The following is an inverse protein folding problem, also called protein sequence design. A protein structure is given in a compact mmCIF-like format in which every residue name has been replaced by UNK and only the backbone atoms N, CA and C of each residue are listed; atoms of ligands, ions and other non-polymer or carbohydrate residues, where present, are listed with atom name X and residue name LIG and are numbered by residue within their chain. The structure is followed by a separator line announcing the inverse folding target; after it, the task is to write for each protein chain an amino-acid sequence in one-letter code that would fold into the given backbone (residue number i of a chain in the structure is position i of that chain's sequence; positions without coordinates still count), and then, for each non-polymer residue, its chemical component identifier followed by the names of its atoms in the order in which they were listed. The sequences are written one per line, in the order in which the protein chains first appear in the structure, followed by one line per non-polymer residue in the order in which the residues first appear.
data_IF_491510074618
#
_entry.id   IF_491510074618
#
_cell.length_a   1.000
_cell.length_b   1.000
_cell.length_c   1.000
_cell.angle_alpha   90.00
_cell.angle_beta   90.00
_cell.angle_gamma   90.00
#
_symmetry.space_group_name_H-M   'P 1'
#
loop_
_entity.id
_entity.type
_entity.pdbx_description
1 polymer ?
#
# COMPACT_ATOMS: atom_id res chain seq x y z
N UNK A 1 26.77 -6.57 4.34
CA UNK A 1 25.58 -6.92 3.57
C UNK A 1 24.35 -6.02 4.63
N UNK A 2 24.39 -6.75 6.01
CA UNK A 2 23.20 -6.24 6.90
C UNK A 2 23.16 -4.76 7.32
N UNK A 3 24.48 -4.31 7.60
CA UNK A 3 24.74 -2.64 7.53
C UNK A 3 24.11 -1.86 5.99
N UNK A 4 24.45 -2.78 4.91
CA UNK A 4 23.90 -1.85 3.57
C UNK A 4 22.60 -2.12 3.85
N UNK A 5 22.14 -3.15 4.27
CA UNK A 5 20.31 -3.12 4.27
C UNK A 5 19.54 -2.27 5.26
N UNK A 6 20.72 -1.91 6.22
CA UNK A 6 19.91 -0.97 7.03
C UNK A 6 19.99 0.31 6.68
N UNK A 7 20.94 0.47 6.07
CA UNK A 7 21.20 2.20 5.59
C UNK A 7 20.65 2.47 4.23
N UNK A 8 19.72 1.07 3.76
CA UNK A 8 19.63 0.91 2.16
C UNK A 8 18.09 0.92 2.49
N UNK A 9 17.47 0.73 3.88
CA UNK A 9 15.68 1.39 3.94
C UNK A 9 16.07 2.54 4.05
N UNK A 10 16.91 3.48 3.34
CA UNK A 10 16.54 4.57 3.09
C UNK A 10 14.90 5.03 2.32
N UNK A 11 14.24 5.72 2.23
CA UNK A 11 13.36 6.40 1.78
C UNK A 11 12.78 6.05 0.06
N UNK A 12 14.55 6.27 -0.36
CA UNK A 12 15.05 5.76 -1.89
C UNK A 12 14.53 4.61 -2.34
N UNK A 13 15.49 3.63 -1.72
CA UNK A 13 15.39 2.53 -2.03
C UNK A 13 14.31 1.18 -2.40
N UNK A 14 13.43 1.68 -1.11
CA UNK A 14 12.14 0.92 -0.88
C UNK A 14 11.71 1.72 -1.85
N UNK A 15 11.13 3.00 -2.01
CA UNK A 15 10.30 3.45 -3.06
C UNK A 15 10.95 3.10 -4.50
N UNK A 16 12.26 2.83 -4.84
CA UNK A 16 12.25 2.44 -6.09
C UNK A 16 12.03 0.65 -6.22
N UNK A 17 11.85 -0.36 -4.97
CA UNK A 17 11.34 -1.45 -5.35
C UNK A 17 9.96 -1.33 -4.89
N UNK A 18 9.29 -0.33 -4.46
CA UNK A 18 7.72 -0.40 -4.65
C UNK A 18 7.64 -0.12 -6.12
N UNK A 19 8.21 1.10 -6.63
CA UNK A 19 7.89 0.98 -8.22
C UNK A 19 8.29 0.25 -8.94
N UNK A 20 9.01 -0.36 -8.83
CA UNK A 20 9.80 -1.26 -9.56
C UNK A 20 9.24 -3.27 -9.66
N UNK A 21 8.84 -3.40 -8.63
CA UNK A 21 8.49 -4.87 -8.29
C UNK A 21 8.37 -5.57 -9.36
N UNK A 22 7.40 -4.94 -10.25
CA UNK A 22 7.25 -5.41 -11.64
C UNK A 22 8.18 -6.20 -13.23
N UNK A 23 9.41 -5.17 -12.50
CA UNK A 23 10.58 -5.69 -13.18
C UNK A 23 11.54 -7.01 -12.93
N UNK A 24 12.43 -7.02 -13.62
CA UNK A 24 12.80 -8.33 -13.42
C UNK A 24 14.20 -8.66 -11.92
N UNK A 25 14.55 -9.32 -11.41
CA UNK A 25 14.76 -9.14 -9.98
C UNK A 25 16.27 -8.55 -9.90
N UNK A 26 17.36 -8.75 -11.43
CA UNK A 26 18.56 -8.36 -11.78
C UNK A 26 18.19 -7.06 -12.76
N UNK A 27 17.41 -6.35 -12.62
CA UNK A 27 17.21 -5.14 -13.90
C UNK A 27 17.96 -4.21 -12.76
N UNK A 28 18.46 -3.28 -13.69
CA UNK A 28 19.71 -2.31 -13.19
C UNK A 28 18.55 -1.07 -12.65
N UNK A 29 17.48 -0.79 -12.48
CA UNK A 29 16.45 0.31 -11.70
C UNK A 29 16.00 -0.55 -10.03
N UNK A 30 16.54 -1.56 -10.28
CA UNK A 30 15.94 -2.56 -8.93
C UNK A 30 17.64 -2.82 -8.16
N UNK A 31 18.73 -2.46 -8.96
CA UNK A 31 20.18 -3.07 -8.40
C UNK A 31 20.56 -2.83 -6.87
N UNK A 32 20.00 -1.79 -6.52
CA UNK A 32 20.20 -1.40 -5.00
C UNK A 32 18.82 -1.39 -4.48
N UNK A 33 17.48 -2.39 -4.75
CA UNK A 33 16.61 -2.46 -4.19
C UNK A 33 16.10 -3.86 -4.32
N UNK A 34 16.24 -4.35 -4.96
CA UNK A 34 16.51 -6.02 -5.15
C UNK A 34 16.87 -7.22 -4.51
N UNK A 35 18.01 -6.37 -3.08
CA UNK A 35 18.27 -7.48 -2.06
C UNK A 35 17.11 -8.15 -0.93
N UNK A 36 16.07 -7.53 -1.13
CA UNK A 36 14.56 -7.99 -0.20
C UNK A 36 14.61 -9.37 -0.61
N UNK A 37 14.66 -10.27 -1.85
CA UNK A 37 14.67 -11.37 -2.42
C UNK A 37 15.80 -12.31 -1.29
N UNK A 38 16.77 -11.35 -0.85
CA UNK A 38 17.80 -12.39 -0.11
C UNK A 38 17.15 -12.16 1.17
N UNK A 39 16.66 -11.49 1.89
CA UNK A 39 15.84 -11.42 3.41
C UNK A 39 15.30 -12.33 3.45
N UNK A 40 14.12 -12.81 2.06
CA UNK A 40 13.01 -13.95 1.77
C UNK A 40 13.48 -15.68 1.57
N UNK A 41 15.06 -15.65 1.42
CA UNK A 41 16.48 -16.54 1.18
C UNK A 41 17.05 -16.99 2.96
N UNK A 42 16.74 -15.74 3.66
CA UNK A 42 17.83 -15.47 4.55
C UNK A 42 16.69 -16.01 5.59
N UNK A 43 15.53 -15.70 5.62
CA UNK A 43 13.70 -16.16 6.30
C UNK A 43 13.84 -17.55 6.66
N UNK A 44 14.31 -18.17 5.21
CA UNK A 44 14.24 -19.38 5.08
C UNK A 44 15.17 -20.33 5.42
N UNK A 45 15.80 -20.25 5.21
CA UNK A 45 17.58 -20.81 5.34
C UNK A 45 18.37 -20.04 5.95
N UNK A 46 18.08 -19.27 6.95
CA UNK A 46 18.97 -18.46 8.01
C UNK A 46 20.34 -17.47 7.50
N UNK A 47 20.25 -16.52 7.85
CA UNK A 47 21.47 -15.47 7.05
C UNK A 47 22.71 -15.83 6.53
N UNK A 48 23.18 -17.13 6.75
CA UNK A 48 24.39 -17.50 5.93
C UNK A 48 23.62 -17.77 4.92
N UNK A 49 23.10 -18.18 4.64
CA UNK A 49 22.55 -18.33 3.06
C UNK A 49 23.03 -17.51 2.02
N UNK A 50 22.65 -16.11 2.02
CA UNK A 50 23.10 -15.33 1.43
C UNK A 50 24.74 -15.33 0.70
N UNK A 51 25.66 -15.33 1.79
CA UNK A 51 26.98 -15.57 1.81
C UNK A 51 27.36 -17.09 1.20
N UNK A 52 26.66 -17.88 1.15
CA UNK A 52 26.93 -19.46 0.50
C UNK A 52 26.38 -19.34 -1.24
N UNK A 53 24.92 -18.69 -1.05
CA UNK A 53 24.73 -18.75 -2.78
C UNK A 53 25.74 -17.77 -3.32
N UNK A 54 26.14 -16.74 -2.65
CA UNK A 54 27.70 -15.67 -3.29
C UNK A 54 28.50 -16.96 -3.84
N UNK A 55 28.80 -17.43 -2.51
CA UNK A 55 30.33 -18.46 -2.82
C UNK A 55 29.89 -19.65 -3.30
N UNK A 56 29.16 -20.13 -3.71
CA UNK A 56 28.88 -20.89 -4.68
C UNK A 56 28.41 -20.89 -6.27
N UNK A 57 28.45 -19.67 -6.36
CA UNK A 57 28.21 -19.15 -7.98
C UNK A 57 28.82 -19.44 -8.67
N UNK A 58 28.51 -19.68 -9.90
CA UNK A 58 29.30 -20.03 -11.14
C UNK A 58 28.88 -19.29 -12.29
N UNK A 59 30.13 -18.60 -12.76
CA UNK A 59 29.62 -18.03 -14.42
C UNK A 59 28.90 -19.10 -15.35
N UNK A 60 27.91 -18.68 -16.02
CA UNK A 60 27.16 -17.22 -16.68
C UNK A 60 26.00 -17.36 -15.69
N UNK A 61 25.85 -17.96 -14.14
CA UNK A 61 24.82 -17.74 -13.56
C UNK A 61 25.04 -16.42 -12.65
N UNK A 62 23.84 -15.66 -12.62
CA UNK A 62 23.29 -14.78 -11.65
C UNK A 62 22.52 -15.16 -10.55
N UNK A 63 22.43 -14.53 -9.42
CA UNK A 63 21.84 -15.06 -8.32
C UNK A 63 20.69 -15.89 -8.00
N UNK A 64 19.49 -15.84 -8.69
CA UNK A 64 18.78 -16.89 -8.37
C UNK A 64 18.83 -18.73 -9.19
N UNK A 65 20.02 -18.17 -10.20
CA UNK A 65 20.15 -19.64 -10.94
C UNK A 65 21.28 -20.51 -10.33
N UNK A 66 22.16 -19.97 -9.16
CA UNK A 66 23.35 -19.79 -8.64
C UNK A 66 22.28 -20.50 -7.34
N UNK A 67 21.12 -20.02 -6.63
CA UNK A 67 20.46 -20.59 -5.66
C UNK A 67 19.43 -21.70 -5.82
N UNK A 68 18.87 -21.96 -7.49
CA UNK A 68 18.48 -22.73 -7.95
C UNK A 68 18.99 -23.93 -7.90
N UNK A 69 20.08 -23.77 -8.20
CA UNK A 69 21.47 -24.63 -8.52
C UNK A 69 21.71 -25.53 -7.04
N UNK A 70 21.78 -24.46 -5.92
CA UNK A 70 22.49 -24.43 -5.15
C UNK A 70 21.69 -25.17 -3.83
N UNK A 71 20.24 -25.25 -4.28
CA UNK A 71 18.76 -26.36 -3.66
C UNK A 71 18.39 -27.51 -4.63
N UNK A 72 18.87 -27.22 -5.72
CA UNK A 72 18.28 -28.38 -6.76
C UNK A 72 16.95 -28.44 -6.91
N UNK A 73 16.35 -27.06 -7.00
CA UNK A 73 15.18 -26.93 -6.92
C UNK A 73 14.89 -26.78 -8.46
N UNK A 74 13.68 -27.69 -8.90
CA UNK A 74 13.28 -27.38 -10.37
C UNK A 74 12.72 -26.26 -10.71
N UNK A 75 11.88 -26.05 -12.25
CA UNK A 75 11.42 -24.56 -12.31
C UNK A 75 10.49 -24.62 -11.75
N UNK A 76 9.04 -25.27 -11.42
CA UNK A 76 8.38 -25.43 -10.99
C UNK A 76 8.57 -24.94 -8.92
N UNK A 77 9.53 -25.48 -8.33
CA UNK A 77 10.05 -25.48 -7.25
C UNK A 77 10.37 -23.73 -7.03
N UNK A 78 11.19 -23.30 -8.03
CA UNK A 78 11.76 -22.03 -7.95
C UNK A 78 10.90 -21.36 -8.38
N UNK A 79 9.74 -21.18 -9.01
CA UNK A 79 8.96 -20.38 -9.62
C UNK A 79 7.76 -20.11 -8.21
N UNK A 80 7.52 -21.09 -7.51
CA UNK A 80 6.84 -21.51 -5.99
C UNK A 80 7.47 -20.18 -5.50
N UNK A 81 8.70 -20.33 -5.39
CA UNK A 81 9.60 -19.68 -4.36
C UNK A 81 9.50 -18.24 -4.28
N UNK A 82 10.08 -17.77 -6.15
CA UNK A 82 9.48 -16.85 -6.21
C UNK A 82 8.21 -15.80 -5.77
N UNK A 83 6.53 -16.62 -6.25
CA UNK A 83 5.53 -16.34 -5.81
C UNK A 83 5.72 -16.21 -4.12
N UNK A 84 5.90 -17.26 -3.12
CA UNK A 84 6.17 -16.89 -1.65
C UNK A 84 7.03 -15.71 -1.85
N UNK A 85 7.85 -15.42 -2.25
CA UNK A 85 8.49 -13.82 -2.23
C UNK A 85 7.91 -12.91 -2.15
N UNK A 86 7.28 -12.71 -3.25
CA UNK A 86 6.15 -11.49 -3.66
C UNK A 86 4.56 -11.78 -2.92
N UNK A 87 4.80 -12.93 -2.42
CA UNK A 87 3.72 -12.59 -1.53
C UNK A 87 3.90 -12.34 -0.28
N UNK A 88 4.97 -12.85 0.35
CA UNK A 88 5.53 -12.05 1.81
C UNK A 88 5.48 -10.42 1.46
N UNK A 89 5.57 -9.93 0.27
CA UNK A 89 6.37 -8.67 0.39
C UNK A 89 4.85 -7.85 0.08
N UNK A 90 3.87 -8.40 0.32
CA UNK A 90 2.98 -8.19 0.45
C UNK A 90 2.45 -6.90 1.66
N UNK A 91 2.83 -7.97 2.93
CA UNK A 91 2.45 -7.87 4.11
C UNK A 91 4.18 -7.47 4.86
N UNK A 92 4.79 -7.52 4.06
CA UNK A 92 6.71 -7.45 4.66
C UNK A 92 6.65 -8.60 5.61
N UNK A 93 6.30 -9.91 5.19
CA UNK A 93 6.58 -11.24 6.42
C UNK A 93 7.86 -11.66 6.32
N UNK A 94 8.70 -11.27 6.85
CA UNK A 94 10.15 -11.81 6.83
C UNK A 94 10.82 -11.88 8.35
N UNK A 95 11.80 -12.75 8.86
CA UNK A 95 12.05 -13.12 9.40
C UNK A 95 12.91 -12.03 10.26
N UNK A 96 12.74 -11.29 11.73
CA UNK A 96 13.16 -10.34 12.13
C UNK A 96 15.03 -10.64 11.96
N UNK A 97 15.76 -11.95 12.12
CA UNK A 97 17.08 -12.07 11.65
C UNK A 97 17.67 -11.80 10.99
N UNK A 98 16.63 -11.93 9.72
CA UNK A 98 16.59 -11.87 8.38
C UNK A 98 17.19 -9.93 7.84
N UNK A 99 15.91 -9.77 8.07
CA UNK A 99 15.86 -8.24 8.04
C UNK A 99 16.35 -7.26 9.00
N UNK A 100 16.97 -7.50 10.17
CA UNK A 100 17.13 -6.59 11.30
C UNK A 100 16.35 -5.52 11.63
N UNK A 101 15.21 -6.20 11.76
CA UNK A 101 14.15 -4.83 12.19
C UNK A 101 13.45 -6.19 13.25
N UNK A 102 12.80 -4.90 14.01
CA UNK A 102 11.67 -5.68 15.15
C UNK A 102 10.58 -6.34 14.43
N UNK A 103 11.04 -7.71 14.84
CA UNK A 103 9.92 -8.38 14.07
C UNK A 103 9.92 -8.65 12.56
N UNK A 104 10.74 -8.58 11.84
CA UNK A 104 10.59 -8.33 10.41
C UNK A 104 10.11 -7.74 9.79
N UNK A 105 9.43 -6.90 10.60
CA UNK A 105 8.01 -5.64 9.60
C UNK A 105 8.39 -4.41 10.11
N UNK A 106 7.88 -3.80 8.73
CA UNK A 106 8.74 -2.21 8.03
C UNK A 106 8.31 -1.33 9.67
N UNK A 107 7.82 -1.78 11.19
CA UNK A 107 7.80 -1.07 12.11
C UNK A 107 8.92 -0.04 12.56
N UNK A 108 8.94 1.14 12.75
CA UNK A 108 9.95 1.78 12.69
C UNK A 108 10.80 2.64 11.79
N UNK A 109 10.81 1.91 10.44
CA UNK A 109 11.19 2.93 9.22
C UNK A 109 10.08 4.01 8.86
N UNK A 110 9.22 3.84 9.40
CA UNK A 110 7.68 4.69 8.87
C UNK A 110 7.97 5.86 9.52
N UNK A 111 8.73 6.53 10.11
CA UNK A 111 8.44 8.08 10.20
C UNK A 111 9.32 8.92 9.32
N UNK A 112 9.97 7.56 8.45
CA UNK A 112 10.37 8.92 6.99
C UNK A 112 9.90 8.76 5.74
N UNK A 113 8.78 7.79 6.05
CA UNK A 113 7.72 7.55 4.96
C UNK A 113 6.56 7.45 5.62
N UNK A 114 5.65 8.19 5.30
CA UNK A 114 4.06 8.29 5.92
C UNK A 114 3.51 6.93 5.58
N UNK A 115 3.39 5.79 4.73
CA UNK A 115 3.24 4.75 3.74
C UNK A 115 3.32 3.90 4.71
N UNK A 116 5.02 4.05 5.41
CA UNK A 116 5.09 2.18 5.74
C UNK A 116 5.19 2.14 7.44
N UNK A 117 4.69 2.92 8.26
CA UNK A 117 3.79 2.72 9.63
C UNK A 117 2.93 1.53 9.03
N UNK A 118 2.48 1.34 8.51
CA UNK A 118 1.56 0.02 8.35
C UNK A 118 2.51 -1.08 8.02
N UNK A 119 1.23 -2.34 8.42
CA UNK A 119 2.39 -3.80 8.37
C UNK A 119 1.60 -4.40 6.81
N UNK A 120 1.72 -3.56 5.65
CA UNK A 120 1.31 -3.87 4.41
C UNK A 120 1.99 -2.85 3.60
N UNK A 121 2.18 -3.05 2.46
CA UNK A 121 2.52 -1.77 1.31
C UNK A 121 1.17 -1.91 0.11
N UNK A 122 1.01 -0.52 0.79
CA UNK A 122 -0.62 -0.34 0.10
C UNK A 122 -0.63 -0.38 -1.58
N UNK A 123 0.35 -0.01 -2.22
CA UNK A 123 1.37 0.80 -3.29
C UNK A 123 1.66 0.13 -4.75
N UNK A 124 2.08 -1.43 -3.92
CA UNK A 124 3.17 -2.14 -4.53
C UNK A 124 2.74 -2.48 -6.37
N UNK A 125 3.22 -2.16 -6.96
CA UNK A 125 2.97 -2.24 -8.64
C UNK A 125 2.06 -2.98 -9.55
N UNK A 126 1.03 -2.25 -8.98
CA UNK A 126 -0.25 -2.27 -9.73
C UNK A 126 -0.84 -0.91 -10.40
N UNK A 127 -1.60 -1.12 -11.91
CA UNK A 127 -1.79 -0.38 -11.93
C UNK A 127 -2.67 -1.49 -13.79
N UNK A 128 -4.20 -1.20 -13.66
CA UNK A 128 -4.99 -1.86 -14.67
C UNK A 128 -5.52 -0.86 -15.39
N UNK A 129 -6.00 -1.10 -16.92
CA UNK A 129 -6.74 -0.76 -17.49
C UNK A 129 -8.12 -1.50 -17.53
N UNK A 130 -9.69 -0.84 -17.10
CA UNK A 130 -10.61 -1.53 -17.23
C UNK A 130 -11.43 -2.03 -18.62
N UNK A 131 -12.22 -2.62 -19.16
CA UNK A 131 -12.89 -2.83 -19.89
C UNK A 131 -14.21 -2.92 -20.18
N UNK A 132 -14.93 -2.22 -20.10
CA UNK A 132 -16.69 -2.20 -19.51
C UNK A 132 -17.32 -3.29 -20.49
N UNK A 133 -16.31 -3.41 -21.42
CA UNK A 133 -17.38 -5.02 -22.19
C UNK A 133 -16.83 -5.95 -22.08
N UNK A 134 -15.86 -6.51 -21.62
CA UNK A 134 -15.95 -7.81 -21.00
C UNK A 134 -15.46 -7.48 -19.55
N UNK A 135 -15.52 -6.77 -18.75
CA UNK A 135 -15.16 -6.81 -17.30
C UNK A 135 -13.79 -7.34 -17.05
N UNK A 136 -12.83 -7.16 -17.78
CA UNK A 136 -11.33 -7.62 -17.35
C UNK A 136 -10.58 -5.97 -17.01
N UNK A 137 -9.55 -6.03 -15.92
CA UNK A 137 -8.63 -5.45 -16.24
C UNK A 137 -7.01 -5.74 -16.61
N UNK A 138 -6.90 -5.20 -17.54
CA UNK A 138 -5.84 -5.66 -18.50
C UNK A 138 -4.55 -4.57 -17.63
N UNK A 139 -3.27 -5.20 -17.21
CA UNK A 139 -2.25 -4.25 -16.52
C UNK A 139 -1.80 -3.80 -17.45
N UNK A 140 -1.40 -2.24 -17.26
CA UNK A 140 -1.01 -1.19 -17.94
C UNK A 140 0.51 -1.38 -18.09
N UNK A 141 0.82 -1.06 -19.37
CA UNK A 141 2.20 -1.59 -19.76
C UNK A 141 3.69 -0.90 -18.82
N UNK A 142 3.21 -0.09 -18.10
CA UNK A 142 4.54 0.60 -16.94
C UNK A 142 4.20 0.04 -15.69
N UNK A 143 3.52 -1.28 -15.64
CA UNK A 143 3.25 -2.16 -14.17
C UNK A 143 3.34 -4.14 -15.20
N UNK A 144 3.65 -4.02 -16.06
CA UNK A 144 3.68 -5.63 -16.83
C UNK A 144 4.63 -6.00 -16.58
N UNK A 145 4.58 -6.89 -15.88
CA UNK A 145 5.62 -8.06 -15.19
C UNK A 145 6.88 -8.09 -16.11
N UNK A 146 7.84 -8.34 -15.79
CA UNK A 146 8.73 -9.07 -16.84
C UNK A 146 9.76 -10.35 -15.83
N UNK A 147 10.09 -11.51 -16.28
CA UNK A 147 9.83 -12.72 -15.73
C UNK A 147 10.96 -12.29 -14.70
N UNK A 148 10.31 -13.09 -13.48
CA UNK A 148 10.67 -13.05 -11.74
C UNK A 148 9.98 -11.49 -11.23
N UNK A 149 9.15 -10.80 -11.93
CA UNK A 149 8.74 -9.50 -11.10
C UNK A 149 6.99 -9.55 -10.96
N UNK A 150 6.37 -9.05 -10.21
CA UNK A 150 5.12 -9.52 -9.51
C UNK A 150 4.27 -7.88 -9.56
N UNK A 151 3.30 -8.28 -9.34
CA UNK A 151 1.98 -7.42 -8.91
C UNK A 151 1.39 -7.73 -7.80
N UNK A 152 0.99 -6.86 -7.16
CA UNK A 152 0.17 -6.92 -5.58
C UNK A 152 -1.36 -6.13 -6.16
N UNK A 153 -2.16 -6.89 -6.40
CA UNK A 153 -4.02 -6.15 -6.37
C UNK A 153 -4.41 -6.38 -5.55
N UNK A 154 -4.79 -5.12 -4.84
CA UNK A 154 -5.87 -5.12 -3.35
C UNK A 154 -6.89 -5.48 -3.84
N UNK A 155 -7.99 -5.83 -3.17
CA UNK A 155 -8.92 -6.34 -3.24
C UNK A 155 -9.77 -6.07 -2.40
N UNK A 156 -11.37 -5.78 -2.29
CA UNK A 156 -12.20 -5.77 -1.51
C UNK A 156 -12.39 -6.86 -0.58
N UNK A 157 -12.95 -7.57 0.26
CA UNK A 157 -13.56 -8.55 1.23
C UNK A 157 -14.64 -8.49 0.69
N UNK A 158 -14.77 -10.08 0.00
CA UNK A 158 -16.33 -10.23 -0.46
C UNK A 158 -17.27 -10.10 1.23
N UNK A 159 -18.63 -10.04 1.22
CA UNK A 159 -19.36 -10.20 1.87
C UNK A 159 -19.64 -12.01 2.57
N UNK A 160 -19.92 -12.31 1.81
CA UNK A 160 -20.12 -13.80 2.14
C UNK A 160 -18.42 -14.74 2.31
N UNK A 161 -17.54 -13.87 2.28
CA UNK A 161 -16.22 -14.56 1.86
C UNK A 161 -15.68 -15.58 0.79
N UNK A 162 -16.38 -15.26 -0.46
CA UNK A 162 -16.12 -16.26 -1.80
C UNK A 162 -15.75 -15.41 -2.64
N UNK A 163 -14.71 -15.95 -3.65
CA UNK A 163 -14.73 -15.00 -4.55
C UNK A 163 -13.89 -16.04 -6.12
N UNK A 164 -13.95 -15.67 -6.90
CA UNK A 164 -12.95 -16.00 -7.91
C UNK A 164 -12.34 -14.72 -8.83
N UNK A 165 -11.50 -15.48 -9.60
CA UNK A 165 -10.61 -14.93 -10.43
C UNK A 165 -10.42 -15.03 -11.93
N UNK A 166 -10.99 -14.77 -12.70
CA UNK A 166 -10.56 -15.54 -14.39
C UNK A 166 -9.41 -14.41 -14.71
N UNK A 167 -8.27 -15.30 -14.39
CA UNK A 167 -6.91 -14.79 -15.05
C UNK A 167 -6.81 -15.39 -16.81
N UNK A 168 -6.07 -14.72 -17.30
CA UNK A 168 -5.70 -14.74 -18.99
C UNK A 168 -4.30 -14.20 -18.67
N UNK A 169 -3.56 -14.96 -19.41
CA UNK A 169 -1.98 -14.85 -19.62
C UNK A 169 -2.08 -13.86 -21.09
N UNK A 170 -0.87 -12.95 -21.41
CA UNK A 170 -1.54 -12.12 -22.90
C UNK A 170 -0.01 -11.85 -23.22
N UNK A 171 0.69 -13.53 -23.55
CA UNK A 171 1.98 -13.18 -23.97
C UNK A 171 2.54 -12.55 -25.62
N UNK A 172 2.91 -11.70 -25.65
CA UNK A 172 3.25 -10.91 -27.11
C UNK A 172 1.76 -10.04 -27.44
N UNK A 173 1.27 -9.31 -26.90
CA UNK A 173 0.10 -8.96 -27.01
C UNK A 173 0.73 -7.27 -27.38
N UNK A 174 -0.13 -7.12 -28.36
CA UNK A 174 0.52 -5.46 -28.86
C UNK A 174 0.54 -4.20 -27.59
N UNK A 175 1.15 -3.27 -27.61
CA UNK A 175 1.70 -2.60 -26.61
C UNK A 175 2.34 -2.56 -25.55
N UNK A 176 3.12 -4.16 -25.41
CA UNK A 176 3.84 -3.97 -24.23
C UNK A 176 4.97 -5.25 -25.25
N UNK A 177 5.94 -5.15 -24.28
CA UNK A 177 7.49 -5.58 -25.09
C UNK A 177 7.44 -6.82 -25.11
N UNK A 178 8.02 -7.16 -26.53
CA UNK A 178 7.73 -9.00 -26.65
C UNK A 178 8.56 -9.68 -26.09
N UNK A 179 8.26 -10.89 -25.96
CA UNK A 179 9.09 -11.99 -25.51
C UNK A 179 9.41 -12.68 -26.86
N UNK A 180 10.54 -13.12 -26.28
CA UNK A 180 11.01 -14.27 -27.58
C UNK A 180 10.91 -15.90 -28.03
N UNK A 181 9.97 -16.00 -26.75
CA UNK A 181 9.37 -17.21 -27.06
C UNK A 181 8.43 -17.53 -26.13
N UNK A 182 6.58 -17.05 -26.70
CA UNK A 182 5.60 -17.35 -26.03
C UNK A 182 4.66 -18.27 -25.44
N UNK A 183 5.95 -19.49 -25.96
CA UNK A 183 5.27 -20.86 -25.73
C UNK A 183 5.45 -21.08 -24.25
N UNK A 184 6.74 -20.27 -23.54
CA UNK A 184 7.42 -20.84 -22.08
C UNK A 184 6.65 -19.90 -20.90
N UNK A 185 5.74 -18.80 -21.59
CA UNK A 185 4.53 -18.31 -20.93
C UNK A 185 4.24 -19.17 -19.58
N UNK A 186 4.23 -18.11 -18.62
CA UNK A 186 3.73 -19.04 -17.30
C UNK A 186 3.39 -17.02 -15.99
N UNK A 187 2.57 -18.20 -14.93
CA UNK A 187 2.82 -17.50 -14.17
C UNK A 187 2.18 -17.75 -12.94
N UNK A 188 3.01 -17.64 -11.66
CA UNK A 188 2.22 -18.22 -10.22
C UNK A 188 1.31 -16.91 -9.71
N UNK A 189 -0.32 -17.09 -9.07
CA UNK A 189 -0.80 -16.75 -9.03
C UNK A 189 -1.69 -16.99 -7.91
N UNK A 190 -2.04 -16.10 -7.01
CA UNK A 190 -2.33 -16.54 -5.50
C UNK A 190 -2.79 -15.32 -4.48
N UNK A 191 -3.15 -15.89 -3.26
CA UNK A 191 -3.98 -14.73 -2.28
C UNK A 191 -2.96 -14.74 -1.06
N UNK A 192 -3.41 -13.57 -0.52
CA UNK A 192 -2.69 -12.89 1.00
C UNK A 192 -3.54 -12.50 1.44
N UNK A 193 -4.01 -12.74 2.95
CA UNK A 193 -4.80 -12.02 3.54
C UNK A 193 -4.03 -11.42 4.88
N UNK A 194 -4.72 -10.50 5.18
CA UNK A 194 -3.98 -9.98 6.23
C UNK A 194 -4.76 -9.93 7.25
N UNK A 195 -4.48 -10.80 8.46
CA UNK A 195 -5.91 -10.96 9.47
C UNK A 195 -5.91 -9.50 10.37
N UNK A 196 -7.10 -9.46 11.15
CA UNK A 196 -7.65 -8.49 12.57
C UNK A 196 -6.29 -8.80 13.59
N UNK A 197 -5.58 -10.03 13.84
CA UNK A 197 -4.61 -10.15 14.58
C UNK A 197 -3.56 -9.74 14.22
N UNK A 198 -3.44 -9.34 13.27
CA UNK A 198 -2.07 -9.06 12.49
C UNK A 198 -1.07 -10.56 12.00
N UNK A 199 -1.90 -11.55 12.01
CA UNK A 199 -1.06 -12.89 10.79
C UNK A 199 -1.74 -12.75 9.60
N UNK A 200 -1.22 -13.77 9.58
CA UNK A 200 -1.17 -13.83 7.63
C UNK A 200 -1.03 -15.07 7.82
N UNK A 201 -2.15 -15.18 6.51
CA UNK A 201 -2.69 -16.23 5.56
C UNK A 201 -2.28 -16.42 3.90
N UNK A 202 -2.02 -17.19 3.49
CA UNK A 202 -1.35 -17.02 2.46
C UNK A 202 -2.37 -18.82 1.59
N UNK A 203 -2.76 -18.31 0.48
CA UNK A 203 -3.40 -19.37 -0.57
C UNK A 203 -1.94 -20.50 -0.96
N UNK A 204 -1.94 -21.40 -1.40
CA UNK A 204 -1.25 -22.23 -2.41
C UNK A 204 -1.68 -21.63 -3.67
N UNK A 205 -0.44 -20.86 -4.30
CA UNK A 205 -0.32 -20.56 -5.78
C UNK A 205 -0.92 -21.45 -6.89
N UNK A 206 -1.54 -21.05 -7.49
CA UNK A 206 -1.85 -21.46 -8.85
C UNK A 206 -1.16 -21.37 -9.73
N UNK A 207 -0.06 -22.28 -10.64
CA UNK A 207 0.03 -22.13 -11.69
C UNK A 207 -0.46 -21.85 -13.27
N UNK A 208 -0.11 -20.89 -13.97
CA UNK A 208 -1.24 -20.65 -14.98
C UNK A 208 -0.07 -20.40 -16.13
N UNK A 209 -0.12 -20.77 -17.14
CA UNK A 209 0.18 -20.93 -18.53
C UNK A 209 -0.58 -20.16 -19.57
N UNK A 210 -1.82 -20.16 -19.48
CA UNK A 210 -2.63 -19.42 -20.50
C UNK A 210 -3.88 -18.78 -19.94
N UNK A 211 -4.78 -19.72 -19.00
CA UNK A 211 -6.11 -19.03 -18.20
C UNK A 211 -6.11 -19.74 -17.65
N UNK A 212 -6.64 -19.17 -16.51
CA UNK A 212 -7.43 -20.18 -15.22
C UNK A 212 -8.82 -19.53 -14.55
N UNK A 213 -9.35 -19.99 -14.50
CA UNK A 213 -10.60 -19.54 -13.27
C UNK A 213 -9.92 -20.27 -11.50
N UNK A 214 -9.55 -19.35 -11.10
CA UNK A 214 -8.90 -19.30 -9.32
C UNK A 214 -10.02 -18.86 -8.30
N UNK A 215 -10.68 -19.94 -7.68
CA UNK A 215 -11.83 -19.14 -6.56
C UNK A 215 -10.66 -19.24 -5.43
N UNK A 216 -11.18 -18.47 -4.10
CA UNK A 216 -11.12 -18.66 -2.77
C UNK A 216 -11.56 -18.44 -2.22
N UNK A 217 -11.76 -18.76 -0.88
CA UNK A 217 -12.45 -18.36 -0.18
C UNK A 217 -11.73 -17.35 0.87
N UNK A 218 -12.14 -16.52 1.40
CA UNK A 218 -11.41 -15.72 2.47
C UNK A 218 -11.45 -16.11 3.75
N UNK A 219 -10.27 -15.92 4.38
CA UNK A 219 -10.42 -16.66 6.27
C UNK A 219 -11.42 -15.62 6.69
N UNK A 220 -12.36 -16.33 8.11
CA UNK A 220 -12.65 -14.88 8.38
C UNK A 220 -11.74 -14.40 9.48
N UNK A 221 -12.04 -13.13 9.63
CA UNK A 221 -11.24 -12.53 10.57
C UNK A 221 -9.92 -11.86 9.47
N UNK A 222 -10.40 -12.11 7.84
CA UNK A 222 -9.69 -11.47 7.23
C UNK A 222 -9.95 -9.42 7.70
N UNK A 223 -9.13 -8.97 7.51
CA UNK A 223 -8.79 -7.52 7.32
C UNK A 223 -8.44 -6.19 5.89
N UNK A 224 -7.83 -7.47 5.20
CA UNK A 224 -6.98 -7.19 4.05
C UNK A 224 -6.65 -8.24 3.18
N UNK A 225 -7.33 -8.02 1.58
CA UNK A 225 -7.06 -9.34 0.84
C UNK A 225 -6.30 -8.43 -0.63
N UNK A 226 -5.24 -9.64 -1.03
CA UNK A 226 -4.61 -9.15 -2.14
C UNK A 226 -4.66 -10.45 -2.73
N UNK A 227 -4.67 -10.46 -4.63
CA UNK A 227 -4.20 -11.17 -5.32
C UNK A 227 -3.04 -10.65 -5.60
N UNK A 228 -1.73 -11.85 -5.39
CA UNK A 228 -0.57 -11.80 -6.05
C UNK A 228 -0.17 -12.63 -7.08
N UNK A 229 0.21 -11.79 -8.16
CA UNK A 229 0.92 -12.02 -9.72
C UNK A 229 1.74 -12.09 -9.90
N UNK A 230 2.98 -13.28 -9.79
CA UNK A 230 4.38 -13.86 -10.56
C UNK A 230 4.05 -13.83 -11.88
N UNK A 231 5.30 -13.00 -12.54
CA UNK A 231 5.36 -13.94 -13.67
C UNK A 231 6.70 -14.70 -13.59
N UNK A 232 6.36 -16.32 -14.36
CA UNK A 232 7.12 -16.67 -13.78
C UNK A 232 6.97 -18.05 -15.17
N UNK A 233 7.92 -17.84 -16.20
CA UNK A 233 8.00 -18.44 -17.44
C UNK A 233 8.89 -19.63 -16.83
N UNK A 234 8.18 -20.78 -17.89
CA UNK A 234 8.89 -22.31 -17.85
C UNK A 234 10.28 -22.16 -17.57
N UNK A 235 10.83 -21.57 -18.33
CA UNK A 235 12.33 -21.49 -18.34
C UNK A 235 12.82 -20.13 -17.83
N UNK A 236 14.23 -19.99 -16.81
CA UNK A 236 14.58 -19.03 -16.22
C UNK A 236 15.19 -18.15 -17.55
N UNK A 237 14.74 -17.21 -17.52
CA UNK A 237 15.59 -15.77 -18.64
C UNK A 237 16.09 -14.98 -17.85
N UNK A 238 17.90 -14.68 -17.63
CA UNK A 238 18.68 -13.97 -17.63
C UNK A 238 17.93 -12.52 -18.37
N UNK A 239 18.21 -11.63 -17.26
CA UNK A 239 17.51 -9.97 -17.83
C UNK A 239 19.00 -9.53 -18.41
N UNK A 240 18.65 -8.83 -19.37
CA UNK A 240 20.24 -8.26 -20.29
C UNK A 240 20.53 -6.95 -19.08
N UNK A 241 21.63 -6.81 -19.09
CA UNK A 241 22.16 -5.60 -17.96
C UNK A 241 22.45 -4.26 -19.29
N UNK A 242 21.56 -3.39 -19.76
CA UNK A 242 21.93 -2.60 -21.00
C UNK A 242 21.58 -1.14 -20.86
N UNK A 243 20.57 -0.83 -19.96
CA UNK A 243 19.94 0.07 -19.67
C UNK A 243 18.68 0.34 -21.21
N UNK A 244 18.51 -0.82 -21.56
CA UNK A 244 17.40 -0.37 -22.94
C UNK A 244 16.49 -1.18 -22.32
N UNK A 245 15.26 -0.34 -22.02
CA UNK A 245 13.83 -0.97 -20.99
C UNK A 245 13.00 -1.62 -22.40
N UNK A 246 13.68 -1.20 -23.79
CA UNK A 246 12.44 -1.72 -25.05
C UNK A 246 12.35 -3.34 -25.49
N UNK A 247 14.32 -3.40 -24.29
CA UNK A 247 14.04 -5.35 -25.09
C UNK A 247 13.88 -6.18 -23.91
N UNK A 248 13.20 -5.30 -22.72
CA UNK A 248 12.91 -6.29 -22.00
C UNK A 248 11.80 -6.99 -22.06
N UNK A 249 11.68 -8.01 -22.00
CA UNK A 249 10.67 -9.30 -22.20
C UNK A 249 9.55 -9.06 -20.56
N UNK A 250 7.92 -8.32 -21.30
CA UNK A 250 6.94 -8.33 -20.54
C UNK A 250 6.15 -9.31 -20.62
N UNK A 251 5.83 -9.97 -19.71
CA UNK A 251 4.56 -11.12 -19.28
C UNK A 251 3.09 -10.20 -18.69
N UNK A 252 2.52 -9.80 -19.79
CA UNK A 252 1.12 -9.05 -19.52
C UNK A 252 0.16 -9.87 -18.98
N UNK A 253 -1.26 -9.36 -18.46
CA UNK A 253 -1.96 -10.60 -18.12
C UNK A 253 -3.43 -9.51 -17.63
N UNK A 254 -4.53 -9.79 -17.72
CA UNK A 254 -5.37 -9.70 -17.74
C UNK A 254 -6.63 -10.20 -16.63
N UNK A 255 -7.16 -9.96 -15.61
CA UNK A 255 -7.89 -10.48 -14.55
C UNK A 255 -9.77 -9.93 -14.82
N UNK A 256 -9.82 -10.47 -14.37
CA UNK A 256 -11.21 -10.25 -13.68
C UNK A 256 -12.42 -11.17 -12.36
N UNK A 257 -13.22 -9.89 -12.03
CA UNK A 257 -13.32 -10.46 -10.50
C UNK A 257 -14.70 -11.15 -10.55
N UNK A 258 -14.89 -12.17 -9.42
CA UNK A 258 -16.61 -12.62 -9.19
C UNK A 258 -16.79 -12.47 -7.86
N UNK A 259 -17.54 -11.61 -7.08
CA UNK A 259 -17.86 -12.01 -5.61
C UNK A 259 -17.03 -10.54 -5.29
N UNK A 260 -16.20 -10.41 -5.66
CA UNK A 260 -15.06 -8.98 -5.37
C UNK A 260 -14.68 -8.08 -6.57
N UNK A 261 -13.83 -6.99 -6.09
CA UNK A 261 -13.46 -6.02 -7.24
C UNK A 261 -12.12 -5.26 -6.17
N UNK A 262 -11.33 -4.51 -7.36
CA UNK A 262 -10.18 -3.70 -6.84
C UNK A 262 -10.76 -2.94 -5.51
N UNK A 263 -9.31 -2.98 -4.74
CA UNK A 263 -10.02 -2.19 -3.46
C UNK A 263 -10.41 -1.09 -3.63
N UNK A 264 -11.55 -0.75 -2.82
CA UNK A 264 -11.84 1.27 -3.13
C UNK A 264 -13.01 1.27 -4.56
N UNK A 265 -13.40 0.13 -5.15
CA UNK A 265 -14.16 0.20 -6.08
C UNK A 265 -15.17 -0.26 -5.21
N UNK A 266 -16.52 0.62 -5.07
CA UNK A 266 -17.97 -0.28 -4.02
C UNK A 266 -18.74 -0.05 -5.36
N UNK A 267 -19.43 -1.49 -5.18
CA UNK A 267 -20.78 -1.55 -5.74
C UNK A 267 -21.68 -0.98 -5.12
N UNK A 268 -22.86 -0.18 -5.65
CA UNK A 268 -23.48 0.19 -4.50
C UNK A 268 -25.21 -0.50 -5.25
N UNK A 269 -26.00 -1.57 -4.85
CA UNK A 269 -27.13 -1.72 -5.54
C UNK A 269 -28.02 -0.71 -5.05
N UNK A 270 -28.50 0.38 -4.99
CA UNK A 270 -29.17 1.24 -4.89
C UNK A 270 -30.37 1.56 -3.82
N UNK A 271 -30.37 0.38 -2.62
CA UNK A 271 -31.07 0.22 -1.28
C UNK A 271 -30.32 1.19 -0.62
N UNK A 272 -28.80 1.30 -1.06
CA UNK A 272 -27.91 2.15 0.32
C UNK A 272 -28.34 3.14 0.54
N UNK A 273 -28.84 3.93 1.70
CA UNK A 273 -28.68 5.32 2.26
C UNK A 273 -27.34 5.95 3.09
N UNK A 274 -27.46 7.13 2.49
CA UNK A 274 -26.13 7.55 3.22
C UNK A 274 -26.77 7.85 4.71
N UNK A 275 -25.41 7.67 5.51
CA UNK A 275 -25.49 7.89 7.17
C UNK A 275 -24.46 8.89 7.40
N UNK A 276 -24.40 9.12 8.88
CA UNK A 276 -23.20 9.43 9.46
C UNK A 276 -22.56 8.57 10.10
N UNK A 277 -20.98 8.77 10.42
CA UNK A 277 -20.60 7.69 10.91
C UNK A 277 -18.83 8.42 11.70
N UNK A 278 -18.54 7.78 12.66
CA UNK A 278 -17.38 8.33 13.34
C UNK A 278 -15.87 7.58 13.44
N UNK A 279 -14.77 7.98 12.84
CA UNK A 279 -13.60 7.15 13.09
C UNK A 279 -12.81 7.66 14.21
N UNK A 280 -12.07 6.69 14.88
CA UNK A 280 -10.89 7.63 15.94
C UNK A 280 -9.67 7.01 15.70
N UNK A 281 -8.55 8.07 15.91
CA UNK A 281 -7.48 7.52 15.74
C UNK A 281 -6.51 8.02 16.98
N UNK A 282 -5.16 7.30 17.28
CA UNK A 282 -4.82 7.94 18.62
C UNK A 282 -3.40 8.17 17.71
N UNK A 283 -2.74 9.42 17.57
CA UNK A 283 -1.79 9.83 16.82
C UNK A 283 -0.86 10.31 18.35
N UNK A 284 0.73 10.37 17.81
CA UNK A 284 1.75 11.00 18.44
C UNK A 284 2.28 12.47 17.76
N UNK A 285 2.69 13.46 18.30
CA UNK A 285 3.34 14.99 18.06
C UNK A 285 4.31 15.17 18.46
N UNK A 286 5.14 15.76 18.19
CA UNK A 286 6.47 16.03 18.72
C UNK A 286 6.40 17.29 19.17
N UNK A 287 6.48 17.71 20.49
CA UNK A 287 6.80 19.27 21.14
C UNK A 287 7.96 20.04 20.25
N UNK A 288 8.85 19.09 20.15
CA UNK A 288 9.84 19.91 19.22
C UNK A 288 9.53 20.39 17.65
N UNK A 289 8.21 19.50 17.43
CA UNK A 289 8.02 19.95 16.01
C UNK A 289 7.20 20.94 15.51
N UNK A 290 6.84 21.78 16.56
CA UNK A 290 6.35 22.94 16.22
C UNK A 290 5.24 22.94 14.89
N UNK A 291 5.13 23.92 13.59
CA UNK A 291 4.47 23.73 12.71
C UNK A 291 5.12 22.77 11.64
N UNK A 292 6.17 21.83 11.86
CA UNK A 292 6.46 20.71 10.98
C UNK A 292 5.90 19.58 11.48
N UNK A 293 4.82 19.47 12.26
CA UNK A 293 4.10 18.66 12.96
C UNK A 293 3.99 17.28 12.56
N UNK A 294 3.46 16.15 12.83
CA UNK A 294 3.21 15.04 12.44
C UNK A 294 2.22 14.74 11.31
N UNK A 295 2.65 13.95 10.10
CA UNK A 295 1.60 13.91 8.94
C UNK A 295 0.85 12.33 9.17
N UNK A 296 -0.41 12.40 9.26
CA UNK A 296 -1.46 11.11 8.94
C UNK A 296 -2.28 11.31 7.85
N UNK A 297 -1.79 10.00 6.98
CA UNK A 297 -2.70 9.55 5.59
C UNK A 297 -4.01 8.46 6.41
N UNK A 298 -5.20 9.00 6.32
CA UNK A 298 -6.12 8.22 6.15
C UNK A 298 -5.65 6.73 5.88
N UNK A 299 -6.33 5.69 6.36
CA UNK A 299 -6.03 4.30 5.80
C UNK A 299 -6.90 4.53 5.16
N UNK A 300 -6.92 3.27 4.09
CA UNK A 300 -7.90 2.89 3.00
C UNK A 300 -8.89 2.20 3.56
N UNK A 301 -8.67 1.68 4.95
CA UNK A 301 -10.20 1.37 5.38
C UNK A 301 -11.37 2.58 5.90
N UNK A 302 -10.72 3.65 6.59
CA UNK A 302 -11.06 4.92 6.94
C UNK A 302 -11.72 5.16 5.19
N UNK A 303 -11.14 5.94 4.43
CA UNK A 303 -11.65 6.03 3.12
C UNK A 303 -12.73 5.17 2.63
N UNK A 304 -12.50 4.05 2.80
CA UNK A 304 -13.80 3.01 2.18
C UNK A 304 -14.81 3.51 3.13
N UNK A 305 -14.54 3.51 4.20
CA UNK A 305 -16.07 3.73 5.33
C UNK A 305 -17.09 4.74 5.43
N UNK A 306 -16.02 6.02 5.16
CA UNK A 306 -16.54 6.98 4.15
C UNK A 306 -17.30 7.00 3.28
N UNK A 307 -16.68 6.85 2.17
CA UNK A 307 -17.01 6.26 0.95
C UNK A 307 -18.79 5.44 1.19
N UNK A 308 -18.58 4.65 1.79
CA UNK A 308 -19.89 3.73 2.14
C UNK A 308 -21.07 4.61 2.92
N UNK A 309 -20.45 5.60 3.61
CA UNK A 309 -21.46 6.12 4.46
C UNK A 309 -22.12 7.35 3.83
N UNK A 310 -21.61 7.95 2.70
CA UNK A 310 -21.89 8.71 1.39
C UNK A 310 -22.11 8.09 0.35
N UNK A 311 -22.54 6.86 0.20
CA UNK A 311 -22.63 6.38 -0.91
C UNK A 311 -22.07 6.39 -2.36
N UNK A 312 -21.01 6.68 -2.45
CA UNK A 312 -19.68 7.35 -2.90
C UNK A 312 -18.69 6.37 -3.50
N UNK A 313 -18.41 7.04 -4.47
CA UNK A 313 -16.66 6.14 -5.14
C UNK A 313 -16.11 6.86 -3.94
N UNK A 314 -14.45 6.43 -3.23
CA UNK A 314 -13.60 7.38 -3.22
C UNK A 314 -13.03 8.58 -3.94
N UNK A 315 -13.12 8.20 -5.09
CA UNK A 315 -12.26 9.22 -6.30
C UNK A 315 -13.78 10.76 -6.01
N UNK A 316 -14.67 10.05 -5.70
CA UNK A 316 -15.81 10.69 -6.23
C UNK A 316 -16.10 12.01 -4.83
N UNK A 317 -15.77 11.37 -3.99
CA UNK A 317 -15.53 12.00 -2.57
C UNK A 317 -14.34 13.46 -3.13
N UNK A 318 -13.10 12.86 -3.15
CA UNK A 318 -12.09 13.69 -3.25
C UNK A 318 -12.81 14.89 -4.61
N UNK A 319 -13.01 14.51 -5.42
CA UNK A 319 -13.51 15.44 -6.76
C UNK A 319 -14.85 16.67 -6.67
N UNK A 320 -15.54 15.96 -5.42
CA UNK A 320 -16.36 16.84 -4.77
C UNK A 320 -16.35 17.88 -4.05
N UNK A 321 -15.04 17.90 -3.17
CA UNK A 321 -14.25 19.11 -2.18
C UNK A 321 -13.68 19.98 -3.31
N UNK A 322 -14.21 21.04 -3.18
CA UNK A 322 -13.73 22.23 -3.47
C UNK A 322 -12.12 22.58 -3.30
N UNK A 323 -11.38 22.83 -4.92
CA UNK A 323 -9.75 23.21 -4.64
C UNK A 323 -9.74 24.19 -3.52
N UNK A 324 -10.54 25.25 -3.61
CA UNK A 324 -10.12 26.45 -2.98
C UNK A 324 -11.24 26.14 -1.87
N UNK A 325 -10.90 26.24 -0.17
CA UNK A 325 -11.40 26.38 0.48
C UNK A 325 -12.75 27.77 0.69
N UNK A 326 -12.22 28.90 -0.27
CA UNK A 326 -13.48 29.95 0.14
C UNK A 326 -14.45 29.57 -0.79
N UNK A 327 -14.73 28.41 -1.90
CA UNK A 327 -16.05 28.15 -2.26
C UNK A 327 -16.31 26.86 -1.49
N UNK A 328 -16.15 26.29 -0.32
CA UNK A 328 -16.22 25.22 0.40
C UNK A 328 -17.99 24.72 0.66
N UNK A 329 -18.74 25.55 0.39
CA UNK A 329 -19.77 25.73 1.01
C UNK A 329 -21.09 25.27 -0.65
N UNK A 330 -20.29 25.59 -1.54
CA UNK A 330 -20.81 24.67 -3.09
C UNK A 330 -20.06 23.38 -3.59
N UNK A 331 -19.20 23.23 -2.49
CA UNK A 331 -18.84 21.77 -2.98
C UNK A 331 -19.75 20.57 -2.26
N UNK A 332 -19.97 19.43 -3.19
CA UNK A 332 -20.90 18.18 -2.94
C UNK A 332 -20.41 17.85 -1.09
N UNK A 333 -19.44 17.69 -1.18
CA UNK A 333 -18.31 17.24 0.28
C UNK A 333 -17.61 18.59 0.53
N UNK A 334 -17.62 18.67 1.44
CA UNK A 334 -17.04 19.71 2.59
C UNK A 334 -16.18 19.73 3.58
N UNK A 335 -15.25 20.23 3.72
CA UNK A 335 -14.35 19.67 5.06
C UNK A 335 -15.09 20.80 6.41
N UNK A 336 -15.21 20.15 7.49
CA UNK A 336 -15.62 21.60 8.58
C UNK A 336 -14.95 20.55 9.81
N UNK A 337 -14.33 22.10 10.63
CA UNK A 337 -13.93 21.34 12.01
C UNK A 337 -15.38 20.94 12.84
N UNK A 338 -15.16 20.38 13.76
CA UNK A 338 -16.75 19.35 14.48
C UNK A 338 -16.27 19.86 16.00
N UNK A 339 -16.87 21.46 16.59
CA UNK A 339 -17.05 21.46 17.97
C UNK A 339 -17.11 20.40 19.02
N UNK A 340 -16.45 20.59 20.51
CA UNK A 340 -17.43 19.89 21.21
C UNK A 340 -18.84 19.59 21.29
N UNK A 341 -19.38 20.54 20.88
CA UNK A 341 -20.70 20.31 21.46
C UNK A 341 -21.32 19.78 20.01
N UNK A 342 -20.41 19.16 18.91
CA UNK A 342 -20.90 19.02 17.67
C UNK A 342 -21.30 19.74 16.37
N UNK A 343 -21.15 20.94 16.64
CA UNK A 343 -21.69 22.01 16.03
C UNK A 343 -20.24 22.03 15.03
N UNK A 344 -20.92 22.05 13.37
CA UNK A 344 -19.89 22.23 12.52
C UNK A 344 -19.30 23.62 11.90
N UNK A 345 -18.00 23.96 12.22
CA UNK A 345 -17.40 25.19 11.86
C UNK A 345 -17.00 24.94 10.23
N UNK A 346 -17.20 25.96 9.31
CA UNK A 346 -16.28 26.53 8.28
C UNK A 346 -15.09 27.48 8.70
N UNK A 347 -15.03 27.91 9.91
CA UNK A 347 -14.10 29.13 10.11
C UNK A 347 -12.57 28.72 10.34
N UNK A 348 -12.30 28.45 9.13
CA UNK A 348 -10.63 27.70 8.35
C UNK A 348 -9.80 28.79 8.97
N UNK A 349 -8.96 28.45 10.52
CA UNK A 349 -8.14 29.33 11.28
C UNK A 349 -6.52 28.96 10.99
N UNK A 350 -6.27 28.01 10.37
CA UNK A 350 -5.32 27.58 9.66
C UNK A 350 -4.64 28.03 7.93
N UNK A 351 -3.68 26.78 7.58
CA UNK A 351 -4.02 27.23 6.04
C UNK A 351 -5.17 25.90 5.38
N UNK A 352 -4.96 26.27 4.01
CA UNK A 352 -5.82 24.93 3.24
C UNK A 352 -6.78 24.65 4.28
N UNK A 353 -7.15 23.40 4.47
CA UNK A 353 -8.71 23.00 5.21
C UNK A 353 -8.22 22.73 6.15
N UNK A 354 -7.50 24.02 7.20
CA UNK A 354 -6.85 23.73 8.15
C UNK A 354 -7.63 24.51 9.16
N UNK A 355 -7.32 24.08 10.57
CA UNK A 355 -7.86 24.48 11.69
C UNK A 355 -6.96 24.48 12.88
N UNK A 356 -7.56 25.87 13.90
CA UNK A 356 -6.47 26.09 15.16
C UNK A 356 -7.45 25.67 16.22
N UNK A 357 -6.55 24.76 16.88
CA UNK A 357 -7.93 23.87 18.59
C UNK A 357 -6.73 24.58 19.74
N UNK A 358 -8.25 24.99 20.08
CA UNK A 358 -7.99 25.28 21.66
C UNK A 358 -7.68 23.95 22.57
N UNK A 359 -7.34 23.94 23.87
CA UNK A 359 -7.08 23.19 24.76
C UNK A 359 -8.57 22.08 24.98
N UNK A 360 -9.37 22.18 24.89
CA UNK A 360 -10.53 21.87 24.67
C UNK A 360 -11.36 21.24 23.55
N UNK A 361 -10.13 21.18 22.40
CA UNK A 361 -10.88 20.84 20.73
C UNK A 361 -11.76 21.54 20.52
N UNK A 362 -11.98 23.07 20.82
CA UNK A 362 -12.68 24.26 20.10
C UNK A 362 -11.47 24.66 18.87
N UNK A 363 -12.59 25.27 18.03
CA UNK A 363 -12.16 26.19 16.73
C UNK A 363 -11.14 27.23 17.40
N UNK A 364 -9.97 27.85 17.54
CA UNK A 364 -9.66 29.18 17.89
C UNK A 364 -9.15 29.66 16.66
N UNK A 365 -8.33 30.78 17.06
CA UNK A 365 -8.12 31.82 16.08
C UNK A 365 -5.80 31.48 16.79
N UNK A 366 -5.13 31.50 15.97
CA UNK A 366 -3.96 31.28 16.59
C UNK A 366 -3.67 31.68 17.56
N UNK A 367 -3.60 32.68 18.56
CA UNK A 367 -3.06 33.29 19.46
C UNK A 367 -3.27 32.41 21.18
N UNK A 368 -5.11 32.01 20.85
CA UNK A 368 -5.28 30.78 21.76
C UNK A 368 -5.35 29.71 21.49
N UNK A 369 -4.88 28.92 20.48
CA UNK A 369 -4.44 27.71 19.86
C UNK A 369 -3.31 26.98 20.89
N UNK A 370 -3.54 26.12 20.61
CA UNK A 370 -2.78 24.79 21.31
C UNK A 370 -2.21 23.87 20.15
N UNK A 371 -2.98 23.28 19.16
CA UNK A 371 -2.73 22.36 18.23
C UNK A 371 -3.32 22.50 16.95
N UNK A 372 -3.01 22.21 15.74
CA UNK A 372 -3.42 22.26 14.80
C UNK A 372 -3.53 21.22 13.67
N UNK A 373 -4.55 21.25 12.93
CA UNK A 373 -4.94 20.52 11.63
C UNK A 373 -4.92 20.80 10.38
N UNK A 374 -4.43 20.32 9.44
CA UNK A 374 -4.26 20.55 7.90
C UNK A 374 -5.07 19.77 7.53
N UNK A 375 -5.70 19.56 6.60
CA UNK A 375 -6.35 18.55 5.81
C UNK A 375 -5.52 18.99 4.24
N UNK A 376 -4.80 17.88 3.53
CA UNK A 376 -5.17 18.15 2.21
C UNK A 376 -5.48 16.79 1.41
N UNK A 377 -6.63 17.88 0.47
CA UNK A 377 -7.68 17.39 -0.32
C UNK A 377 -7.01 15.87 -1.40
N UNK A 378 -5.84 16.66 -1.91
CA UNK A 378 -4.61 15.83 -3.03
C UNK A 378 -3.99 14.15 -2.28
N UNK A 379 -4.01 13.82 -1.17
CA UNK A 379 -2.90 13.02 -0.90
C UNK A 379 -4.18 11.87 0.75
N UNK A 380 -5.47 12.14 0.81
CA UNK A 380 -6.10 11.95 2.27
C UNK A 380 -5.16 12.32 3.38
N UNK A 381 -4.44 12.93 3.33
CA UNK A 381 -3.82 13.24 4.75
C UNK A 381 -4.17 14.56 5.20
N UNK A 382 -3.11 14.20 6.24
CA UNK A 382 -4.04 15.72 8.14
C UNK A 382 -1.93 16.01 7.86
N UNK A 383 -1.91 16.94 8.13
CA UNK A 383 -0.87 17.19 9.01
C UNK A 383 -1.26 17.96 10.50
N UNK A 384 -0.54 17.47 11.35
CA UNK A 384 -0.92 18.26 12.94
C UNK A 384 0.74 18.79 13.37
N UNK A 385 0.08 19.72 14.40
CA UNK A 385 1.19 20.67 15.22
C UNK A 385 1.09 21.43 16.06
N UNK A 386 2.08 21.46 16.86
CA UNK A 386 1.58 22.58 17.82
C UNK A 386 1.81 23.88 17.94
N UNK A 387 1.64 24.80 19.18
CA UNK A 387 1.67 25.91 19.09
C UNK A 387 3.13 26.18 19.93
N UNK A 388 4.22 26.69 19.15
CA UNK A 388 5.44 26.70 19.71
C UNK A 388 5.41 27.95 21.15
N UNK A 389 4.44 28.83 21.12
CA UNK A 389 4.25 29.52 22.71
C UNK A 389 3.60 29.11 23.35
N UNK A 390 2.84 27.49 23.29
CA UNK A 390 2.47 27.30 24.49
C UNK A 390 3.68 25.92 25.13
N UNK A 391 4.01 25.64 23.67
CA UNK A 391 5.13 25.01 24.57
C UNK A 391 6.51 25.73 25.05
N UNK A 392 7.00 26.79 24.95
CA UNK A 392 7.66 27.57 25.29
C UNK A 392 7.49 28.03 26.63
N UNK A 393 6.12 28.54 27.09
CA UNK A 393 5.68 28.70 28.23
C UNK A 393 5.27 27.74 28.86
N UNK A 394 5.83 26.54 28.99
CA UNK A 394 5.13 25.57 29.76
C UNK A 394 3.66 25.40 29.86
N UNK A 395 3.03 26.10 28.93
CA UNK A 395 1.24 25.64 28.69
C UNK A 395 0.82 24.39 28.09
N UNK A 396 2.01 23.51 27.55
CA UNK A 396 1.76 22.63 26.63
C UNK A 396 3.30 21.95 27.44
N UNK A 397 2.99 20.13 27.57
CA UNK A 397 4.03 19.40 28.08
C UNK A 397 3.79 18.37 27.80
N UNK A 398 5.36 17.37 27.56
CA UNK A 398 5.39 16.65 27.29
C UNK A 398 3.95 15.13 27.88
N UNK A 399 3.42 14.09 27.24
CA UNK A 399 2.28 13.71 27.71
C UNK A 399 1.02 14.27 27.54
N UNK A 400 1.15 15.28 27.59
CA UNK A 400 -0.29 15.94 27.02
C UNK A 400 -1.08 15.68 26.51
N UNK A 401 -2.55 15.47 26.59
CA UNK A 401 -3.61 15.08 25.40
C UNK A 401 -4.61 16.06 24.82
N UNK A 402 -4.87 16.00 23.64
CA UNK A 402 -5.83 17.02 22.81
C UNK A 402 -6.63 15.66 22.18
N UNK A 403 -8.09 16.07 22.28
CA UNK A 403 -8.86 15.52 21.07
C UNK A 403 -9.62 16.70 20.47
N UNK A 404 -9.15 16.88 18.91
CA UNK A 404 -9.58 17.20 17.89
C UNK A 404 -10.65 16.64 16.87
N UNK A 405 -11.35 16.89 16.18
CA UNK A 405 -12.49 16.67 15.40
C UNK A 405 -12.36 17.50 14.01
N UNK A 406 -12.35 16.94 13.04
CA UNK A 406 -12.97 17.73 11.40
C UNK A 406 -13.66 16.45 11.42
N UNK A 407 -14.60 16.90 10.04
CA UNK A 407 -15.74 16.10 9.07
C UNK A 407 -15.38 16.40 8.05
N UNK A 408 -16.01 14.96 7.03
CA UNK A 408 -16.44 15.33 6.07
C UNK A 408 -18.12 15.20 6.05
N UNK A 409 -18.44 16.57 5.04
CA UNK A 409 -19.96 16.54 5.27
C UNK A 409 -20.57 16.59 3.97
N UNK A 410 -21.23 15.52 3.91
CA UNK A 410 -22.22 15.67 2.31
C UNK A 410 -23.79 15.43 2.94
N UNK A 411 -24.07 16.23 2.15
CA UNK A 411 -26.01 16.93 2.72
C UNK A 411 -25.45 17.15 4.30
N UNK A 412 -27.10 15.78 5.05
CA UNK A 412 -26.97 16.58 6.23
C UNK A 412 -26.56 15.40 7.11
N UNK A 413 -25.52 14.35 6.66
CA UNK A 413 -24.62 13.11 6.92
C UNK A 413 -23.27 13.62 6.99
N UNK A 414 -22.20 13.69 8.30
CA UNK A 414 -20.93 13.61 8.22
C UNK A 414 -20.20 12.02 8.90
N UNK A 415 -18.66 12.23 8.27
CA UNK A 415 -18.21 11.19 8.46
C UNK A 415 -16.91 11.66 9.15
N UNK A 416 -17.20 11.36 10.80
CA UNK A 416 -16.63 12.83 11.49
C UNK A 416 -14.97 11.93 11.84
N UNK A 417 -13.64 12.46 11.61
CA UNK A 417 -12.37 12.05 11.81
C UNK A 417 -11.95 13.04 13.66
N UNK A 418 -11.83 11.66 14.57
CA UNK A 418 -11.96 12.29 15.47
C UNK A 418 -10.35 12.07 15.72
N UNK A 419 -9.10 12.70 16.18
CA UNK A 419 -8.00 12.80 16.54
C UNK A 419 -7.57 12.75 18.09
N UNK A 420 -7.09 11.71 18.54
CA UNK A 420 -6.46 12.11 20.12
C UNK A 420 -5.20 11.97 19.85
N UNK A 421 -4.66 13.49 19.87
CA UNK A 421 -2.99 13.55 20.10
C UNK A 421 -2.28 13.55 21.11
N UNK A 422 -1.44 12.87 21.30
CA UNK A 422 -0.43 12.80 22.55
C UNK A 422 1.13 13.62 22.12
N UNK A 423 1.15 14.47 23.15
CA UNK A 423 2.24 15.17 23.20
C UNK A 423 3.53 14.01 22.93
N UNK A 424 4.47 14.40 22.67
CA UNK A 424 5.94 13.40 22.83
C UNK A 424 6.77 14.37 22.91
N UNK A 425 8.06 14.37 23.19
CA UNK A 425 9.14 14.59 23.46
C UNK A 425 10.14 14.89 21.62
#
# INVERSE_FOLDING_TARGET
YQSYAQQAFSTVNFTEFVNNSHRHFTHEHQRYASYFLQWHWASKYGVQEIGQVWRTAKKPEDPIQAYQRKHNLSMDELNADLWEYAARCATWDFSAEATNLDEGKLTGVTQAVSEFGKPYIGKIGWKGNYDNATGFYTVDYSRAPEATGFNHIRLNIPEDGQLSVRFEGLPGAAGFNKVSDASIAGWNVGFVSLMQDGSRQYSSCTRVRDNADIDYTVPEGASKLWLVVAATPETYLQHPWDEDNTNDEQWPFRVRFTGTDLFGNLSFDGTETPQSITIEHDITTSAAAGYGGTFFTLEDDDIVSVAKAFVMQPSDIIAAIPADRANVQSGKVKIAAVEPDGTLSYNYTANGYGFWYGADGDVQSWSAAYVYMEYDISSWSCQFGVHPDRVSSGAMQVGDRYTIRFAFVSGSHTATMVFNIRITE
#
